data_IF_436035245505
#
_entry.id   IF_436035245505
#
_cell.length_a   1.000
_cell.length_b   1.000
_cell.length_c   1.000
_cell.angle_alpha   90.00
_cell.angle_beta   90.00
_cell.angle_gamma   90.00
#
_symmetry.space_group_name_H-M   'P 1'
#
loop_
_entity.id
_entity.type
_entity.pdbx_description
1 polymer ?
#
# COMPACT_ATOMS: atom_id res chain seq x y z
N UNK A 1 -21.27 18.52 -3.52
CA UNK A 1 -21.11 17.93 -4.83
C UNK A 1 -22.45 17.50 -5.38
N UNK A 2 -23.18 17.82 -5.94
CA UNK A 2 -24.96 16.70 -6.78
C UNK A 2 -24.49 15.34 -7.26
N UNK A 3 -24.58 14.44 -7.39
CA UNK A 3 -24.61 13.29 -7.88
C UNK A 3 -24.54 13.54 -9.06
N UNK A 4 -24.15 12.83 -10.26
CA UNK A 4 -23.84 12.76 -11.58
C UNK A 4 -23.95 11.58 -11.97
N UNK A 5 -24.73 10.84 -13.32
CA UNK A 5 -24.59 9.67 -13.29
C UNK A 5 -24.21 9.70 -14.71
N UNK A 6 -23.01 8.62 -15.11
CA UNK A 6 -23.10 8.67 -16.73
C UNK A 6 -23.22 7.10 -16.92
N UNK A 7 -23.11 6.64 -18.34
CA UNK A 7 -23.44 5.16 -18.82
C UNK A 7 -21.90 5.12 -18.78
N UNK A 8 -21.30 3.65 -18.30
CA UNK A 8 -20.29 3.11 -17.91
C UNK A 8 -19.63 2.77 -19.42
N UNK A 9 -18.55 3.23 -19.46
CA UNK A 9 -17.70 3.54 -21.08
C UNK A 9 -17.37 1.92 -21.18
N UNK A 10 -17.36 1.04 -20.02
CA UNK A 10 -16.81 -0.24 -19.89
C UNK A 10 -17.39 -1.43 -20.17
N UNK A 11 -18.85 -1.05 -19.52
CA UNK A 11 -20.28 -2.03 -19.72
C UNK A 11 -20.89 -0.98 -20.09
N UNK A 12 -22.24 -0.81 -20.60
CA UNK A 12 -23.27 -0.31 -21.30
C UNK A 12 -24.64 0.03 -20.45
N UNK A 13 -25.06 -1.61 -19.92
CA UNK A 13 -25.85 -2.16 -18.72
C UNK A 13 -25.34 -1.05 -17.31
N UNK A 14 -24.28 -0.65 -17.13
CA UNK A 14 -24.69 -0.10 -15.80
C UNK A 14 -23.91 1.33 -15.85
N UNK A 15 -24.14 1.94 -14.76
CA UNK A 15 -24.39 3.46 -14.66
C UNK A 15 -22.89 3.50 -13.23
N UNK A 16 -22.05 4.54 -13.87
CA UNK A 16 -21.09 5.08 -12.62
C UNK A 16 -21.76 6.27 -12.33
N UNK A 17 -21.43 6.91 -10.79
CA UNK A 17 -21.74 8.33 -10.71
C UNK A 17 -20.10 8.99 -10.13
N UNK A 18 -20.40 10.30 -10.08
CA UNK A 18 -19.29 10.95 -9.90
C UNK A 18 -18.75 10.43 -8.06
N UNK A 19 -19.45 10.03 -7.28
CA UNK A 19 -19.41 9.65 -5.93
C UNK A 19 -18.95 8.04 -5.81
N UNK A 20 -18.71 7.48 -6.61
CA UNK A 20 -18.52 6.15 -7.04
C UNK A 20 -19.68 4.91 -6.53
N UNK A 21 -20.41 5.47 -6.74
CA UNK A 21 -21.95 4.36 -6.78
C UNK A 21 -21.86 4.19 -8.42
N UNK A 22 -22.19 2.20 -8.11
CA UNK A 22 -22.85 1.57 -9.64
C UNK A 22 -23.75 1.49 -9.43
N UNK A 23 -24.62 1.53 -10.43
CA UNK A 23 -26.60 1.28 -10.45
C UNK A 23 -26.05 0.13 -11.78
N UNK A 24 -27.24 -1.08 -11.83
CA UNK A 24 -27.74 -1.24 -13.19
C UNK A 24 -28.42 -0.04 -13.98
N UNK A 25 -28.37 -0.30 -15.13
CA UNK A 25 -29.08 1.18 -15.78
C UNK A 25 -30.89 0.63 -16.13
N UNK A 26 -30.70 -0.69 -16.46
CA UNK A 26 -32.37 -0.80 -16.41
C UNK A 26 -33.68 -1.08 -15.36
N UNK A 27 -32.88 -1.31 -14.32
CA UNK A 27 -33.91 -1.45 -12.70
C UNK A 27 -33.35 0.05 -11.78
N UNK A 28 -32.09 0.68 -12.26
CA UNK A 28 -31.79 1.20 -11.24
C UNK A 28 -30.98 1.30 -9.51
N UNK A 29 -30.90 -0.23 -9.65
CA UNK A 29 -30.54 -0.77 -8.58
C UNK A 29 -29.06 -0.74 -8.42
N UNK A 30 -28.63 -0.15 -7.07
CA UNK A 30 -27.49 0.05 -6.46
C UNK A 30 -26.56 -1.44 -6.45
N UNK A 31 -25.37 -1.28 -6.69
CA UNK A 31 -24.47 -2.52 -6.96
C UNK A 31 -24.00 -2.39 -5.58
N UNK A 32 -23.62 -3.27 -5.38
CA UNK A 32 -23.08 -3.81 -3.94
C UNK A 32 -21.31 -4.08 -4.38
N UNK A 33 -20.59 -3.47 -3.79
CA UNK A 33 -18.85 -3.52 -4.14
C UNK A 33 -18.21 -4.36 -2.69
N UNK A 34 -16.91 -4.68 -3.50
CA UNK A 34 -16.11 -5.35 -1.94
C UNK A 34 -14.97 -4.60 -1.46
N UNK A 35 -14.19 -4.64 -1.04
CA UNK A 35 -12.68 -4.14 -0.43
C UNK A 35 -11.93 -4.95 -0.64
N UNK A 36 -10.67 -5.11 -1.91
CA UNK A 36 -9.90 -5.74 -2.26
C UNK A 36 -8.46 -6.04 -1.04
N UNK A 37 -7.63 -6.95 -1.39
CA UNK A 37 -7.07 -6.63 -0.71
C UNK A 37 -5.43 -5.90 -0.26
N UNK A 38 -5.46 -5.06 -1.51
CA UNK A 38 -4.79 -3.61 -1.24
C UNK A 38 -5.71 -2.75 -0.61
N UNK A 39 -7.12 -2.63 -0.50
CA UNK A 39 -7.48 -1.81 0.63
C UNK A 39 -8.74 -0.77 -0.86
N UNK A 40 -8.58 -1.21 -1.85
CA UNK A 40 -9.44 -0.40 -2.70
C UNK A 40 -10.74 -0.96 -3.24
N UNK A 41 -11.77 -0.34 -3.13
CA UNK A 41 -13.15 -0.79 -3.83
C UNK A 41 -13.24 -0.99 -4.98
N UNK A 42 -13.67 -2.31 -5.26
CA UNK A 42 -13.78 -3.15 -6.40
C UNK A 42 -15.68 -3.59 -6.42
N UNK A 43 -15.87 -3.84 -7.74
CA UNK A 43 -17.00 -4.38 -8.35
C UNK A 43 -16.85 -5.29 -9.30
N UNK A 44 -17.74 -6.43 -9.38
CA UNK A 44 -17.76 -7.29 -10.36
C UNK A 44 -18.79 -6.86 -11.55
N UNK A 45 -18.84 -6.84 -12.61
CA UNK A 45 -19.55 -6.74 -14.23
C UNK A 45 -19.77 -7.47 -14.47
N UNK A 46 -20.82 -8.13 -15.47
CA UNK A 46 -20.46 -9.06 -15.92
C UNK A 46 -20.62 -8.61 -17.60
N UNK A 47 -19.61 -8.89 -18.53
CA UNK A 47 -19.52 -8.22 -19.93
C UNK A 47 -19.07 -9.78 -21.03
N UNK A 48 -20.58 -9.95 -21.43
CA UNK A 48 -20.54 -10.88 -22.28
C UNK A 48 -20.79 -12.50 -21.57
N UNK A 49 -21.36 -12.23 -20.48
CA UNK A 49 -21.99 -13.15 -19.75
C UNK A 49 -20.51 -13.74 -18.46
N UNK A 50 -19.46 -12.69 -19.08
CA UNK A 50 -18.40 -13.43 -18.19
C UNK A 50 -18.21 -12.26 -17.18
N UNK A 51 -17.82 -12.79 -16.09
CA UNK A 51 -17.52 -11.73 -14.66
C UNK A 51 -16.01 -11.28 -15.14
N UNK A 52 -16.23 -9.49 -14.80
CA UNK A 52 -15.09 -9.01 -14.68
C UNK A 52 -15.09 -7.79 -13.46
N UNK A 53 -13.53 -7.81 -13.11
CA UNK A 53 -13.61 -7.49 -11.68
C UNK A 53 -12.67 -6.04 -12.23
N UNK A 54 -13.52 -5.02 -11.44
CA UNK A 54 -12.76 -3.48 -11.64
C UNK A 54 -12.44 -2.67 -10.36
N UNK A 55 -11.50 -1.62 -10.08
CA UNK A 55 -11.86 -0.48 -8.83
C UNK A 55 -12.28 0.32 -9.54
N UNK A 56 -13.15 0.85 -8.63
CA UNK A 56 -14.23 1.74 -8.91
C UNK A 56 -14.07 3.27 -8.77
N UNK A 57 -12.73 3.38 -8.05
CA UNK A 57 -11.70 4.55 -8.39
C UNK A 57 -11.26 4.98 -10.18
N UNK A 58 -10.65 3.22 -10.63
CA UNK A 58 -10.50 3.83 -11.79
C UNK A 58 -11.50 4.07 -12.77
N UNK A 59 -12.89 3.32 -12.77
CA UNK A 59 -14.01 3.47 -13.53
C UNK A 59 -14.35 5.09 -13.27
N UNK A 60 -14.79 5.66 -12.02
CA UNK A 60 -14.89 6.76 -11.92
C UNK A 60 -13.75 7.48 -12.67
N UNK A 61 -12.49 7.71 -12.20
CA UNK A 61 -11.65 8.42 -13.41
C UNK A 61 -12.05 8.10 -15.03
N UNK A 62 -11.97 6.68 -15.76
CA UNK A 62 -12.08 6.96 -16.77
C UNK A 62 -13.98 8.04 -17.19
N UNK A 63 -14.52 7.68 -16.53
CA UNK A 63 -15.79 8.06 -16.98
C UNK A 63 -15.85 9.59 -16.47
N UNK A 64 -15.02 10.37 -15.71
CA UNK A 64 -15.74 11.86 -15.39
C UNK A 64 -14.40 12.52 -15.38
N UNK A 65 -13.06 12.33 -15.34
CA UNK A 65 -11.79 12.92 -15.42
C UNK A 65 -11.05 13.02 -16.82
N UNK A 66 -11.01 13.44 -17.37
CA UNK A 66 -10.11 13.97 -18.34
C UNK A 66 -8.71 13.40 -18.09
N UNK A 67 -7.80 12.52 -19.00
CA UNK A 67 -6.63 11.93 -19.01
C UNK A 67 -5.80 12.52 -20.60
N UNK A 68 -5.45 13.75 -20.55
CA UNK A 68 -5.08 14.04 -21.82
C UNK A 68 -3.42 13.75 -22.06
N UNK A 69 -2.81 12.93 -21.19
CA UNK A 69 -1.67 12.52 -21.00
C UNK A 69 -1.26 11.01 -21.11
N UNK A 70 -2.58 10.24 -21.38
CA UNK A 70 -2.51 9.10 -21.09
C UNK A 70 -1.95 8.16 -20.09
N UNK A 71 -2.11 8.94 -19.04
CA UNK A 71 -1.44 8.58 -17.86
C UNK A 71 -2.00 6.97 -17.39
N UNK A 72 -1.46 6.34 -16.82
CA UNK A 72 -1.75 4.72 -16.66
C UNK A 72 -2.28 4.58 -14.86
N UNK A 73 -1.76 5.34 -13.90
CA UNK A 73 -2.18 5.45 -12.69
C UNK A 73 -3.34 6.50 -12.37
N UNK A 74 -4.44 6.02 -11.01
CA UNK A 74 -5.19 7.32 -10.58
C UNK A 74 -4.68 7.01 -9.10
N UNK A 75 -4.28 8.04 -8.28
CA UNK A 75 -4.08 8.95 -7.56
C UNK A 75 -5.14 9.30 -6.78
N UNK A 76 -5.61 8.73 -4.88
CA UNK A 76 -6.30 8.97 -4.17
C UNK A 76 -5.81 11.00 -3.79
N UNK A 77 -6.54 11.96 -3.71
CA UNK A 77 -5.55 13.43 -3.56
C UNK A 77 -5.84 13.20 -1.98
N UNK A 78 -6.56 12.72 -1.40
CA UNK A 78 -6.83 12.74 0.02
C UNK A 78 -5.85 11.39 1.32
N UNK A 79 -5.35 10.23 0.06
CA UNK A 79 -4.73 9.31 0.46
C UNK A 79 -5.71 8.36 0.84
N UNK A 80 -7.30 8.36 0.90
CA UNK A 80 -8.46 7.30 1.38
C UNK A 80 -8.75 6.83 0.18
N UNK A 81 -8.09 5.52 0.00
CA UNK A 81 -8.67 4.48 -0.70
C UNK A 81 -10.20 4.25 -1.07
N UNK A 82 -11.16 4.65 -0.13
CA UNK A 82 -12.45 4.03 -0.06
C UNK A 82 -13.01 5.60 -0.27
N UNK A 83 -12.67 6.62 -0.55
CA UNK A 83 -13.14 7.80 -1.10
C UNK A 83 -13.16 8.22 -2.52
N UNK A 84 -13.59 7.77 -3.67
CA UNK A 84 -13.70 7.58 -4.45
C UNK A 84 -14.68 8.49 -5.63
N UNK A 85 -14.86 9.57 -5.00
CA UNK A 85 -15.60 11.00 -5.30
C UNK A 85 -14.52 11.55 -6.42
N UNK A 86 -14.96 11.78 -7.68
CA UNK A 86 -14.15 12.58 -8.94
C UNK A 86 -13.38 13.50 -8.49
N UNK A 87 -13.61 14.44 -7.42
CA UNK A 87 -12.71 15.54 -6.78
C UNK A 87 -11.34 14.94 -5.94
N UNK A 88 -11.69 13.65 -5.63
CA UNK A 88 -10.60 13.36 -4.86
C UNK A 88 -9.57 12.30 -5.52
N UNK A 89 -9.84 12.51 -7.14
CA UNK A 89 -9.54 11.52 -7.83
C UNK A 89 -8.33 12.21 -9.19
N UNK A 90 -7.41 12.27 -9.12
CA UNK A 90 -6.11 12.29 -10.70
C UNK A 90 -5.67 11.13 -11.31
N UNK A 91 -5.53 11.26 -12.59
CA UNK A 91 -4.31 10.61 -13.20
C UNK A 91 -3.45 11.11 -13.06
N UNK A 92 -2.16 10.28 -12.96
CA UNK A 92 -1.12 10.36 -12.67
C UNK A 92 0.14 9.30 -13.40
N UNK A 93 1.29 9.65 -13.10
CA UNK A 93 2.21 8.86 -13.53
C UNK A 93 2.67 7.87 -12.21
N UNK A 94 3.46 6.66 -12.95
CA UNK A 94 3.92 6.45 -11.42
C UNK A 94 4.82 6.91 -10.62
N UNK A 95 5.89 7.50 -11.04
CA UNK A 95 6.83 8.21 -10.03
C UNK A 95 6.36 9.08 -9.01
N UNK A 96 5.15 9.79 -9.53
CA UNK A 96 4.72 11.02 -9.25
C UNK A 96 3.86 10.30 -8.13
N UNK A 97 2.69 9.14 -8.51
CA UNK A 97 2.43 7.78 -7.26
C UNK A 97 2.82 7.49 -6.60
N UNK A 98 4.06 7.19 -6.45
CA UNK A 98 4.81 6.74 -6.03
C UNK A 98 5.48 7.68 -4.47
N UNK A 99 5.71 8.67 -4.92
CA UNK A 99 6.22 9.71 -4.10
C UNK A 99 5.02 10.80 -3.56
N UNK A 100 3.86 10.37 -3.28
CA UNK A 100 2.96 11.65 -3.03
C UNK A 100 2.66 10.84 -1.80
N UNK A 101 2.04 11.86 -1.19
CA UNK A 101 1.44 11.99 0.24
C UNK A 101 2.94 11.70 1.36
N UNK A 102 2.10 10.78 2.28
CA UNK A 102 2.91 10.67 3.49
C UNK A 102 3.10 8.95 2.96
N UNK A 103 3.31 8.21 1.71
CA UNK A 103 3.95 7.11 1.57
C UNK A 103 5.20 6.87 2.10
N UNK A 104 5.65 7.52 1.60
CA UNK A 104 7.42 7.47 2.24
C UNK A 104 7.35 7.37 3.82
N UNK A 105 6.92 7.97 4.22
CA UNK A 105 6.79 8.47 6.09
C UNK A 105 6.22 6.92 6.37
N UNK A 106 5.17 6.55 5.56
CA UNK A 106 4.55 5.19 6.57
C UNK A 106 5.51 4.32 6.00
N UNK A 107 5.83 4.01 5.22
CA UNK A 107 7.06 3.02 4.70
C UNK A 107 8.20 2.81 5.71
N UNK A 108 8.78 4.26 6.33
CA UNK A 108 9.71 4.73 7.03
C UNK A 108 9.53 3.75 8.48
N UNK A 109 8.22 4.62 8.75
CA UNK A 109 7.42 3.98 10.04
C UNK A 109 7.01 2.28 10.35
N UNK A 110 6.86 1.78 9.24
CA UNK A 110 6.89 0.12 9.73
C UNK A 110 8.39 -0.17 9.41
N UNK A 111 8.95 0.35 8.49
CA UNK A 111 10.52 -0.37 8.86
C UNK A 111 11.07 -0.14 10.07
N UNK A 112 10.86 1.07 11.05
CA UNK A 112 11.45 1.13 12.18
C UNK A 112 11.06 0.36 13.28
N UNK A 113 9.55 0.11 13.16
CA UNK A 113 8.62 -1.04 14.09
C UNK A 113 8.73 -2.14 13.72
N UNK A 114 9.66 -2.67 12.57
CA UNK A 114 10.38 -4.18 12.59
C UNK A 114 11.57 -4.09 13.05
N UNK A 115 12.24 -3.33 13.89
CA UNK A 115 13.76 -3.48 13.97
C UNK A 115 13.82 -3.69 15.47
N UNK A 116 14.16 -4.94 15.34
CA UNK A 116 14.24 -5.88 16.84
C UNK A 116 15.56 -5.12 17.54
N UNK A 117 15.22 -4.90 18.48
CA UNK A 117 16.52 -4.46 19.60
C UNK A 117 17.34 -5.92 19.85
N UNK A 118 18.94 -5.69 19.56
CA UNK A 118 20.17 -6.79 20.31
C UNK A 118 20.42 -6.35 21.20
N UNK A 119 20.95 -7.51 22.06
CA UNK A 119 21.80 -7.45 23.39
C UNK A 119 23.33 -8.28 22.35
N UNK A 120 23.98 -7.42 22.82
CA UNK A 120 25.34 -7.37 22.44
C UNK A 120 25.83 -8.32 24.00
N UNK A 121 26.09 -9.60 24.30
CA UNK A 121 27.22 -10.47 25.05
C UNK A 121 28.17 -10.84 25.07
N UNK A 122 29.04 -10.65 26.32
CA UNK A 122 30.49 -11.87 26.61
C UNK A 122 30.69 -13.03 25.65
N UNK A 123 31.46 -13.45 25.90
CA UNK A 123 31.19 -14.88 25.67
C UNK A 123 30.90 -16.25 26.87
N UNK A 124 30.58 -15.24 27.86
CA UNK A 124 29.91 -15.81 28.61
C UNK A 124 28.73 -15.96 29.50
N UNK A 125 28.38 -14.97 28.47
CA UNK A 125 26.44 -14.58 28.19
C UNK A 125 26.08 -13.39 29.12
N UNK A 126 27.20 -12.27 29.50
CA UNK A 126 26.85 -11.22 30.44
C UNK A 126 26.48 -10.11 29.33
N UNK A 127 25.15 -10.01 29.69
CA UNK A 127 25.44 -8.50 28.47
C UNK A 127 25.80 -7.26 29.46
N UNK A 128 26.55 -6.77 27.57
CA UNK A 128 27.39 -5.72 27.70
C UNK A 128 26.67 -4.79 27.44
N UNK A 129 25.52 -4.65 26.11
CA UNK A 129 24.67 -3.13 25.40
C UNK A 129 23.93 -3.58 25.04
N UNK A 130 22.84 -2.84 24.97
CA UNK A 130 21.15 -3.05 23.83
C UNK A 130 21.44 -2.00 22.92
N UNK A 131 21.11 -2.35 21.73
CA UNK A 131 21.02 -1.80 20.87
C UNK A 131 19.95 -2.16 20.29
N UNK A 132 19.28 -0.39 20.05
CA UNK A 132 17.85 -0.01 19.31
C UNK A 132 17.44 -1.08 18.32
N UNK A 133 18.49 -1.40 17.06
CA UNK A 133 18.59 -1.96 16.52
C UNK A 133 19.76 -2.23 15.23
N UNK A 134 19.57 -2.86 14.95
CA UNK A 134 21.00 -3.19 13.55
C UNK A 134 21.94 -2.47 12.80
N UNK A 135 21.06 -1.04 12.65
CA UNK A 135 21.59 -0.34 11.92
C UNK A 135 22.66 0.96 12.81
N UNK A 136 21.73 1.09 14.29
CA UNK A 136 22.73 2.04 15.00
C UNK A 136 23.87 1.12 15.42
N UNK A 137 23.70 -0.14 15.81
CA UNK A 137 24.96 -1.32 16.11
C UNK A 137 26.14 -0.57 14.80
N UNK A 138 25.50 -0.66 13.64
CA UNK A 138 26.44 -1.10 12.39
C UNK A 138 27.18 0.14 12.27
N UNK A 139 26.29 1.30 12.69
CA UNK A 139 26.96 2.96 12.60
C UNK A 139 27.55 2.86 13.90
N UNK A 140 27.99 2.29 14.87
CA UNK A 140 28.70 2.76 15.68
C UNK A 140 30.22 2.14 15.96
N UNK A 141 29.79 0.87 15.68
CA UNK A 141 30.53 -0.57 15.71
C UNK A 141 31.18 -0.80 14.07
N UNK A 142 30.64 -0.50 13.14
CA UNK A 142 31.02 -0.90 11.94
C UNK A 142 31.08 -2.92 11.52
N UNK A 143 30.43 -3.06 12.29
CA UNK A 143 30.45 -4.31 12.12
C UNK A 143 29.30 -5.25 11.16
N UNK A 144 29.73 -6.50 10.94
CA UNK A 144 28.72 -7.01 9.56
C UNK A 144 27.45 -7.42 10.14
N UNK A 145 26.13 -6.60 9.59
CA UNK A 145 24.78 -6.90 9.69
C UNK A 145 24.33 -8.05 9.74
N UNK A 146 25.00 -8.87 8.87
CA UNK A 146 24.68 -9.86 8.27
C UNK A 146 24.95 -11.12 8.98
N UNK A 147 26.39 -11.09 9.44
CA UNK A 147 26.79 -11.81 10.61
C UNK A 147 25.86 -11.94 11.89
N UNK A 148 26.02 -10.41 12.50
CA UNK A 148 25.36 -10.42 13.79
C UNK A 148 23.66 -11.06 13.64
N UNK A 149 23.11 -11.08 12.77
CA UNK A 149 21.44 -11.44 12.08
C UNK A 149 21.68 -13.13 12.04
N UNK A 150 22.80 -13.51 11.65
CA UNK A 150 22.96 -15.13 11.72
C UNK A 150 22.75 -15.63 13.23
N UNK A 151 23.84 -14.96 14.34
CA UNK A 151 23.80 -15.20 15.60
C UNK A 151 22.45 -14.96 16.21
N UNK A 152 21.44 -14.00 16.03
CA UNK A 152 20.40 -13.50 16.87
C UNK A 152 19.65 -14.61 16.16
N UNK A 153 19.43 -15.15 15.07
CA UNK A 153 18.94 -16.38 14.48
C UNK A 153 19.29 -17.87 14.92
N UNK A 154 20.39 -17.77 15.59
CA UNK A 154 20.53 -19.18 15.74
C UNK A 154 21.78 -19.80 14.88
N UNK A 155 21.92 -19.17 13.92
CA UNK A 155 23.31 -19.57 12.53
C UNK A 155 24.02 -20.11 12.91
N UNK A 156 24.52 -18.63 13.70
CA UNK A 156 26.05 -18.35 14.21
C UNK A 156 26.30 -18.58 15.61
N UNK A 157 27.05 -19.32 16.57
CA UNK A 157 27.58 -19.17 17.85
C UNK A 157 27.65 -17.76 18.25
N UNK A 158 28.76 -17.43 17.57
CA UNK A 158 29.27 -15.57 17.64
C UNK A 158 29.45 -14.84 16.59
N UNK A 159 29.90 -13.36 17.05
CA UNK A 159 30.09 -13.11 15.89
C UNK A 159 30.90 -11.63 16.27
N UNK A 160 32.31 -11.19 15.65
CA UNK A 160 32.80 -10.18 16.02
C UNK A 160 33.23 -10.43 18.02
N UNK A 161 33.59 -11.27 18.19
CA UNK A 161 34.08 -11.72 19.77
C UNK A 161 32.55 -11.43 20.69
N UNK A 162 31.32 -11.87 20.27
CA UNK A 162 30.53 -11.69 20.60
C UNK A 162 29.28 -12.51 20.68
N UNK A 163 28.51 -12.62 21.60
CA UNK A 163 27.11 -13.70 21.66
C UNK A 163 25.83 -12.43 21.12
N UNK A 164 25.41 -12.79 20.39
CA UNK A 164 23.62 -11.62 19.48
C UNK A 164 22.85 -12.41 19.95
N UNK A 165 21.83 -11.73 20.77
CA UNK A 165 20.05 -12.13 20.48
C UNK A 165 19.30 -11.20 20.18
N UNK A 166 18.22 -11.19 19.90
CA UNK A 166 17.20 -10.68 19.44
C UNK A 166 16.43 -10.29 20.84
N UNK A 167 15.91 -9.04 21.33
CA UNK A 167 14.99 -8.99 22.77
C UNK A 167 13.70 -8.02 22.52
#
# INVERSE_FOLDING_TARGET
MNEVWKTMKEQEDYEISNLGRIRTKRTGRIRKTTISNKGYKQIIVYINKKPKTFYVHRLVASNFIKNPNNYKEVNHINEDKLNNNSDNLEWCDSNYNLNYGTRKQRILQTKLKTFKKIKQKDLQGKTIKIWKNIMELHKETNYNKQSIHFCCSGKYKTSHGYKWEYC
#
